data_IF_400039315455
#
_entry.id   IF_400039315455
#
_cell.length_a   1.000
_cell.length_b   1.000
_cell.length_c   1.000
_cell.angle_alpha   90.00
_cell.angle_beta   90.00
_cell.angle_gamma   90.00
#
_symmetry.space_group_name_H-M   'P 1'
#
loop_
_entity.id
_entity.type
_entity.pdbx_description
1 polymer ?
#
# COMPACT_ATOMS: atom_id res chain seq x y z
N UNK A 1 25.51 3.41 12.35
CA UNK A 1 24.41 3.21 11.68
C UNK A 1 24.06 1.92 11.22
N UNK A 2 22.74 1.94 11.66
CA UNK A 2 22.25 0.41 11.17
C UNK A 2 22.54 0.32 9.46
N UNK A 3 22.04 -0.63 8.73
CA UNK A 3 22.29 -0.60 7.50
C UNK A 3 20.70 -0.29 6.95
N UNK A 4 20.39 0.62 5.75
CA UNK A 4 18.61 0.96 5.74
C UNK A 4 18.12 -0.49 5.42
N UNK A 5 17.01 -1.15 6.07
CA UNK A 5 16.40 -1.99 5.62
C UNK A 5 16.11 -1.97 4.61
N UNK A 6 16.28 -3.29 3.80
CA UNK A 6 15.71 -3.66 1.88
C UNK A 6 15.00 -5.03 2.18
N UNK A 7 14.11 -5.25 2.00
CA UNK A 7 12.90 -6.15 2.05
C UNK A 7 11.91 -6.36 1.00
N UNK A 8 11.84 -7.28 0.48
CA UNK A 8 10.72 -7.18 -0.58
C UNK A 8 9.31 -7.60 0.62
N UNK A 9 7.94 -6.83 -0.18
CA UNK A 9 6.85 -7.00 0.50
C UNK A 9 6.22 -6.83 -0.15
N UNK A 10 4.60 -7.52 0.04
CA UNK A 10 3.74 -7.79 -0.59
C UNK A 10 2.38 -7.46 -0.37
N UNK A 11 2.20 -7.65 0.65
CA UNK A 11 1.32 -7.54 2.07
C UNK A 11 1.82 -6.05 2.79
N UNK A 12 0.82 -5.80 3.33
CA UNK A 12 0.69 -4.06 3.94
C UNK A 12 -0.84 -3.86 5.00
N UNK A 13 -0.88 -3.36 6.07
CA UNK A 13 -1.73 -3.11 6.81
C UNK A 13 -1.67 -1.81 7.30
N UNK A 14 -2.32 -0.86 7.02
CA UNK A 14 -2.82 0.62 7.59
C UNK A 14 -3.42 0.39 9.09
N UNK A 15 -2.90 1.21 10.26
CA UNK A 15 -3.56 1.73 11.38
C UNK A 15 -3.62 2.42 11.64
N UNK A 16 -4.96 3.54 11.94
CA UNK A 16 -4.55 5.24 12.39
C UNK A 16 -4.62 5.26 13.44
N UNK A 17 -3.87 5.81 14.59
CA UNK A 17 -4.79 6.33 15.62
C UNK A 17 -4.43 8.10 15.92
N UNK A 18 -4.97 7.64 17.13
CA UNK A 18 -5.06 10.08 17.29
C UNK A 18 -3.44 9.98 17.34
N UNK A 19 -2.52 9.76 17.46
CA UNK A 19 -0.70 9.35 18.11
C UNK A 19 0.23 9.56 16.59
N UNK A 20 -0.66 8.57 15.65
CA UNK A 20 0.68 8.44 14.32
C UNK A 20 -0.37 7.56 13.32
N UNK A 21 0.20 7.01 13.24
CA UNK A 21 0.00 5.78 11.93
C UNK A 21 1.48 4.86 11.86
N UNK A 22 0.74 3.36 11.98
CA UNK A 22 1.25 2.16 11.81
C UNK A 22 1.09 1.39 10.60
N UNK A 23 1.97 1.19 9.53
CA UNK A 23 2.51 0.84 8.35
C UNK A 23 2.92 -1.06 8.87
N UNK A 24 2.32 -1.83 9.03
CA UNK A 24 2.79 -3.33 8.88
C UNK A 24 2.96 -4.04 7.55
N UNK A 25 4.21 -4.71 7.45
CA UNK A 25 4.43 -5.24 5.90
C UNK A 25 4.27 -6.57 6.38
N UNK A 26 3.96 -7.32 5.22
CA UNK A 26 4.24 -8.69 5.25
C UNK A 26 4.46 -9.25 4.17
N UNK A 27 5.22 -10.81 3.79
CA UNK A 27 5.67 -11.25 2.72
C UNK A 27 4.50 -12.29 2.81
N UNK A 28 3.94 -12.60 1.23
CA UNK A 28 3.55 -13.78 1.14
C UNK A 28 4.25 -15.50 1.32
N UNK A 29 4.24 -16.37 2.00
CA UNK A 29 4.85 -17.50 2.25
C UNK A 29 5.02 -18.60 0.42
N UNK A 30 6.19 -18.48 0.12
CA UNK A 30 6.17 -18.90 -1.09
C UNK A 30 5.80 -20.64 -0.86
N UNK A 31 5.72 -21.62 -0.07
CA UNK A 31 4.91 -22.76 0.54
C UNK A 31 3.43 -23.00 0.21
N UNK A 32 3.20 -23.80 -0.57
CA UNK A 32 1.89 -23.99 -0.75
C UNK A 32 1.54 -24.42 0.69
N UNK A 33 0.05 -23.91 1.07
CA UNK A 33 -0.83 -23.79 2.38
C UNK A 33 -1.17 -25.20 1.79
N UNK A 34 -1.49 -26.03 3.33
CA UNK A 34 -1.93 -27.50 3.24
C UNK A 34 -3.35 -27.49 3.39
N UNK A 35 -4.38 -27.91 2.28
CA UNK A 35 -5.61 -28.33 2.73
C UNK A 35 -6.21 -27.45 4.14
N UNK A 36 -7.06 -26.56 4.27
CA UNK A 36 -7.48 -26.30 5.44
C UNK A 36 -6.68 -25.33 6.31
N UNK A 37 -5.61 -24.89 5.80
CA UNK A 37 -4.68 -23.97 6.48
C UNK A 37 -4.52 -22.41 6.14
N UNK A 38 -4.45 -21.84 7.27
CA UNK A 38 -4.26 -20.19 6.87
C UNK A 38 -3.66 -20.06 6.41
N UNK A 39 -3.38 -19.60 4.84
CA UNK A 39 -2.00 -19.14 4.22
C UNK A 39 -1.35 -17.88 5.60
N UNK A 40 -0.31 -18.33 5.61
CA UNK A 40 0.93 -17.63 6.61
C UNK A 40 1.68 -16.42 5.98
N UNK A 41 1.57 -15.22 6.11
CA UNK A 41 2.45 -14.28 6.02
C UNK A 41 3.06 -14.16 7.01
N UNK A 42 4.43 -13.73 6.20
CA UNK A 42 5.68 -13.88 6.85
C UNK A 42 6.01 -12.46 7.83
N UNK A 43 5.85 -11.88 8.69
CA UNK A 43 5.76 -10.41 9.20
C UNK A 43 7.49 -9.73 8.57
N UNK A 44 7.39 -8.90 7.73
CA UNK A 44 8.82 -7.73 7.56
C UNK A 44 8.76 -6.93 8.12
N UNK A 45 8.15 -6.22 8.75
CA UNK A 45 8.76 -5.20 9.61
C UNK A 45 7.25 -4.17 9.89
N UNK A 46 8.24 -2.87 10.52
CA UNK A 46 6.98 -2.27 10.90
C UNK A 46 6.97 -0.68 10.88
N UNK A 47 6.72 0.47 10.23
CA UNK A 47 6.77 1.46 10.00
C UNK A 47 5.89 2.63 10.89
N UNK A 48 6.27 3.25 12.14
CA UNK A 48 5.73 3.95 12.24
C UNK A 48 5.82 5.73 12.70
N UNK A 49 4.65 6.56 11.67
CA UNK A 49 5.02 7.83 11.39
C UNK A 49 3.96 8.74 12.13
N UNK A 50 4.44 9.80 12.11
CA UNK A 50 3.08 10.80 12.78
C UNK A 50 2.15 11.00 11.37
N UNK A 51 1.19 11.44 11.73
CA UNK A 51 -0.35 11.85 10.51
C UNK A 51 0.12 12.85 9.55
N UNK A 52 1.39 13.73 10.04
CA UNK A 52 1.81 14.78 9.32
C UNK A 52 2.76 14.26 8.34
N UNK A 53 3.50 13.39 8.73
CA UNK A 53 4.51 12.51 7.62
C UNK A 53 3.55 11.81 6.62
N UNK A 54 2.92 11.06 7.48
CA UNK A 54 2.02 10.05 6.57
C UNK A 54 1.26 11.02 5.57
N UNK A 55 0.53 12.10 5.69
CA UNK A 55 -0.32 13.04 4.50
C UNK A 55 0.85 13.30 3.29
N UNK A 56 2.24 13.28 3.67
CA UNK A 56 3.41 14.38 3.06
C UNK A 56 3.70 12.84 1.68
N UNK A 57 3.56 11.73 2.53
CA UNK A 57 4.21 10.28 1.77
C UNK A 57 2.80 10.10 1.12
N UNK A 58 1.75 10.06 1.28
CA UNK A 58 0.20 9.96 0.09
C UNK A 58 0.67 10.77 -1.14
N UNK A 59 1.15 11.85 -0.35
CA UNK A 59 0.87 12.98 -1.65
C UNK A 59 1.96 12.67 -2.47
N UNK A 60 3.47 12.29 -2.32
CA UNK A 60 4.04 12.03 -2.97
C UNK A 60 4.22 11.13 -3.74
N UNK A 61 3.80 10.05 -3.26
CA UNK A 61 3.28 8.58 -3.79
C UNK A 61 2.38 8.76 -4.34
N UNK A 62 1.60 9.52 -4.40
CA UNK A 62 0.49 9.49 -5.91
C UNK A 62 1.20 10.46 -6.81
N UNK A 63 2.01 11.63 -6.65
CA UNK A 63 2.39 12.33 -7.53
C UNK A 63 3.40 10.95 -8.89
N UNK A 64 4.29 10.45 -8.33
CA UNK A 64 4.95 9.73 -8.40
C UNK A 64 4.74 8.49 -9.13
N UNK A 65 3.45 8.10 -8.94
CA UNK A 65 2.66 6.87 -9.73
C UNK A 65 2.38 7.31 -11.15
N UNK A 66 1.64 8.39 -10.88
CA UNK A 66 1.05 9.14 -12.12
C UNK A 66 2.20 10.15 -12.93
N UNK A 67 3.33 9.97 -12.89
CA UNK A 67 4.44 10.77 -13.26
C UNK A 67 5.20 9.19 -13.59
N UNK A 68 4.92 8.13 -13.65
CA UNK A 68 5.36 6.98 -14.17
C UNK A 68 4.32 6.55 -15.25
N UNK A 69 3.46 6.56 -15.22
CA UNK A 69 2.02 6.94 -15.96
C UNK A 69 1.92 7.73 -17.09
N UNK A 70 2.31 8.29 -16.88
CA UNK A 70 2.39 9.31 -17.61
C UNK A 70 3.56 9.22 -18.62
N UNK A 71 4.55 9.04 -18.36
CA UNK A 71 5.62 8.53 -18.97
C UNK A 71 5.92 7.24 -20.15
N UNK A 72 4.99 6.86 -19.81
CA UNK A 72 4.62 5.15 -20.42
C UNK A 72 3.83 5.10 -20.96
N UNK A 73 2.52 6.23 -20.84
CA UNK A 73 1.60 6.72 -21.60
C UNK A 73 0.31 5.35 -21.29
N UNK A 74 0.50 4.49 -19.85
CA UNK A 74 -0.22 3.79 -19.46
C UNK A 74 -1.01 4.04 -18.47
N UNK A 75 -2.37 3.27 -18.37
CA UNK A 75 -2.65 3.24 -16.63
C UNK A 75 -2.36 2.13 -15.84
N UNK A 76 -1.84 1.89 -14.60
CA UNK A 76 -1.96 0.83 -14.22
C UNK A 76 -3.00 0.44 -13.06
N UNK A 77 -3.84 -0.66 -13.53
CA UNK A 77 -5.20 -0.74 -13.09
C UNK A 77 -5.61 -1.43 -12.16
N UNK A 78 -5.51 -0.33 -10.54
CA UNK A 78 -6.71 -1.17 -10.35
C UNK A 78 -7.99 -2.35 -9.91
N UNK A 79 -7.65 -3.67 -9.97
CA UNK A 79 -8.77 -4.05 -9.54
C UNK A 79 -9.48 -4.18 -8.72
N UNK A 80 -11.04 -4.23 -9.28
CA UNK A 80 -12.57 -3.73 -8.68
C UNK A 80 -12.44 -4.57 -7.33
N UNK A 81 -12.19 -5.93 -7.32
CA UNK A 81 -12.44 -6.87 -5.87
C UNK A 81 -11.54 -6.19 -4.47
N UNK A 82 -10.10 -5.31 -5.34
CA UNK A 82 -9.08 -4.80 -4.36
C UNK A 82 -10.08 -3.34 -3.68
N UNK A 83 -9.89 -3.02 -4.34
CA UNK A 83 -11.11 -1.51 -4.05
C UNK A 83 -12.45 -1.60 -3.10
N UNK A 84 -13.06 -2.97 -3.55
CA UNK A 84 -14.18 -3.64 -2.58
C UNK A 84 -13.75 -3.67 -1.39
N UNK A 85 -12.93 -4.62 -1.45
CA UNK A 85 -11.92 -5.18 -0.18
C UNK A 85 -11.76 -4.34 0.82
N UNK A 86 -11.03 -3.26 0.16
CA UNK A 86 -10.78 -1.96 0.68
C UNK A 86 -11.73 -0.88 1.36
N UNK A 87 -13.21 -1.28 0.53
CA UNK A 87 -14.27 -0.28 0.70
C UNK A 87 -13.85 1.35 0.18
N UNK A 88 -12.91 1.27 -0.84
CA UNK A 88 -13.21 2.49 -1.51
C UNK A 88 -14.13 2.15 -2.80
N UNK A 89 -14.79 3.28 -2.88
CA UNK A 89 -16.39 3.53 -3.93
C UNK A 89 -14.98 3.67 -5.25
N UNK A 90 -15.77 3.19 -6.33
CA UNK A 90 -15.52 3.63 -7.44
C UNK A 90 -15.24 5.48 -7.87
N UNK A 91 -15.96 5.93 -7.74
CA UNK A 91 -16.10 7.53 -7.78
C UNK A 91 -15.10 7.88 -7.21
N UNK A 92 -14.96 7.70 -5.62
CA UNK A 92 -13.88 8.53 -4.80
C UNK A 92 -12.33 8.30 -5.06
N UNK A 93 -12.23 6.71 -5.94
CA UNK A 93 -11.28 6.66 -6.42
C UNK A 93 -10.82 7.13 -7.48
N UNK A 94 -11.98 7.03 -8.83
CA UNK A 94 -11.63 8.22 -9.46
C UNK A 94 -11.01 9.43 -9.50
N UNK A 95 -12.28 10.17 -8.31
CA UNK A 95 -11.77 11.48 -7.82
C UNK A 95 -10.34 11.99 -7.81
N UNK A 96 -10.15 11.20 -6.33
CA UNK A 96 -8.37 11.22 -6.07
C UNK A 96 -7.69 10.75 -7.05
N UNK A 97 -7.59 9.64 -8.22
CA UNK A 97 -6.77 9.74 -9.28
C UNK A 97 -6.88 10.57 -10.45
N UNK A 98 -8.14 11.57 -10.97
CA UNK A 98 -8.00 12.13 -11.82
C UNK A 98 -8.01 13.85 -11.53
N UNK A 99 -8.27 14.24 -10.21
CA UNK A 99 -8.49 15.46 -9.98
C UNK A 99 -7.42 15.92 -9.73
N UNK A 100 -5.94 15.21 -10.18
CA UNK A 100 -4.47 15.59 -9.70
C UNK A 100 -3.92 15.87 -10.73
N UNK A 101 -4.15 15.46 -12.14
CA UNK A 101 -3.85 15.76 -13.54
C UNK A 101 -4.10 17.44 -13.73
#
# INVERSE_FOLDING_TARGET
>A
MSEPFDAYVDQFTLSVGPYGVALNFARSSPKPTAAGSVPQAEDVGAVRMSLEHFKLMAFLMARQVREIEGQLGIEIPVPVQIMNALRIAPEDWQKFWREGQ
#
